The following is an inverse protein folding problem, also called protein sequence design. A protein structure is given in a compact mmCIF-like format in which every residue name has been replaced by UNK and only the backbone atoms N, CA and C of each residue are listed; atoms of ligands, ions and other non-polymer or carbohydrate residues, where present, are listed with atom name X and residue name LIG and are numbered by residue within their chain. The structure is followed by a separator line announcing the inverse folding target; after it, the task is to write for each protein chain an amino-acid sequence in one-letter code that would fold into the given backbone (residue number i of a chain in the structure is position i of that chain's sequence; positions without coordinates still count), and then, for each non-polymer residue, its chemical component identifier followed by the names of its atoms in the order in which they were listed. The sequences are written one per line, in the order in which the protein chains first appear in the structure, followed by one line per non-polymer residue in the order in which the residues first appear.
data_IF_696393049928
#
_entry.id   IF_696393049928
#
_cell.length_a   1.000
_cell.length_b   1.000
_cell.length_c   1.000
_cell.angle_alpha   90.00
_cell.angle_beta   90.00
_cell.angle_gamma   90.00
#
_symmetry.space_group_name_H-M   'P 1'
#
loop_
_entity.id
_entity.type
_entity.pdbx_description
1 polymer ?
#
# COMPACT_ATOMS: atom_id res chain seq x y z
N UNK A 1 -17.10 -21.35 -36.76
CA UNK A 1 -17.50 -20.51 -35.90
C UNK A 1 -17.44 -19.84 -35.06
N UNK A 2 -16.33 -19.32 -34.51
CA UNK A 2 -15.72 -18.04 -33.36
C UNK A 2 -17.24 -17.81 -32.50
N UNK A 3 -17.05 -17.84 -31.35
CA UNK A 3 -17.67 -17.13 -30.36
C UNK A 3 -16.26 -16.91 -29.40
N UNK A 4 -15.19 -15.74 -29.69
CA UNK A 4 -14.57 -15.34 -28.37
C UNK A 4 -15.47 -14.54 -27.78
N UNK A 5 -15.85 -15.24 -26.50
CA UNK A 5 -16.03 -14.37 -25.52
C UNK A 5 -15.50 -12.99 -24.98
N UNK A 6 -16.35 -11.97 -25.58
CA UNK A 6 -15.40 -10.78 -24.97
C UNK A 6 -15.68 -10.47 -23.40
N UNK A 7 -15.15 -10.75 -22.63
CA UNK A 7 -15.07 -10.27 -21.00
C UNK A 7 -14.89 -8.72 -21.47
N UNK A 8 -16.13 -7.80 -20.84
CA UNK A 8 -16.44 -6.43 -20.86
C UNK A 8 -15.15 -5.56 -20.04
N UNK A 9 -14.51 -4.64 -20.62
CA UNK A 9 -13.41 -4.06 -20.00
C UNK A 9 -14.08 -3.02 -19.48
N UNK A 10 -14.84 -3.10 -18.05
CA UNK A 10 -15.55 -1.85 -17.39
C UNK A 10 -14.90 -1.70 -15.62
N UNK A 11 -14.10 -2.41 -15.38
CA UNK A 11 -13.02 -2.48 -14.25
C UNK A 11 -12.48 -1.33 -13.74
N UNK A 12 -12.04 -0.77 -14.68
CA UNK A 12 -11.03 0.82 -14.44
C UNK A 12 -11.55 1.89 -13.44
N UNK A 13 -13.25 2.04 -14.38
CA UNK A 13 -13.70 3.23 -13.68
C UNK A 13 -14.59 2.71 -12.19
N UNK A 14 -15.06 1.63 -11.61
CA UNK A 14 -14.85 1.01 -10.55
C UNK A 14 -13.73 0.92 -9.55
N UNK A 15 -12.66 0.44 -9.67
CA UNK A 15 -11.93 0.08 -9.10
C UNK A 15 -11.08 1.48 -8.96
N UNK A 16 -11.20 2.65 -9.47
CA UNK A 16 -11.12 4.16 -9.00
C UNK A 16 -12.03 4.53 -8.13
N UNK A 17 -13.10 4.07 -8.08
CA UNK A 17 -14.24 4.88 -6.80
C UNK A 17 -14.05 4.13 -6.08
N UNK A 18 -13.65 3.00 -5.38
CA UNK A 18 -12.86 2.22 -4.50
C UNK A 18 -11.98 2.23 -3.60
N UNK A 19 -10.94 2.96 -4.51
CA UNK A 19 -9.52 3.73 -3.72
C UNK A 19 -10.10 4.88 -3.37
N UNK A 20 -10.67 5.33 -3.96
CA UNK A 20 -10.89 7.13 -3.62
C UNK A 20 -11.64 7.06 -2.42
N UNK A 21 -12.32 5.84 -2.38
CA UNK A 21 -13.42 5.67 -1.07
C UNK A 21 -12.17 5.38 0.39
N UNK A 22 -11.69 4.47 0.08
CA UNK A 22 -10.29 4.11 0.79
C UNK A 22 -9.86 4.94 1.31
N UNK A 23 -9.33 6.30 0.29
CA UNK A 23 -8.04 7.08 0.57
C UNK A 23 -8.84 8.16 1.29
N UNK A 24 -9.95 8.40 1.04
CA UNK A 24 -11.22 8.96 1.93
C UNK A 24 -11.09 8.20 3.52
N UNK A 25 -11.42 7.54 3.93
CA UNK A 25 -11.63 6.64 4.76
C UNK A 25 -9.95 6.65 5.75
N UNK A 26 -9.13 6.50 4.87
CA UNK A 26 -7.74 6.64 5.58
C UNK A 26 -7.46 8.47 6.31
N UNK A 27 -7.86 9.57 5.14
CA UNK A 27 -7.99 10.73 5.29
C UNK A 27 -8.83 11.27 6.64
N UNK A 28 -9.64 10.08 6.90
CA UNK A 28 -10.75 10.50 8.21
C UNK A 28 -9.99 9.55 9.20
N UNK A 29 -9.91 8.44 9.07
CA UNK A 29 -8.92 8.08 10.32
C UNK A 29 -7.89 8.99 10.79
N UNK A 30 -6.85 9.62 9.85
CA UNK A 30 -5.93 10.90 9.99
C UNK A 30 -6.26 12.02 10.86
N UNK A 31 -7.13 12.31 10.51
CA UNK A 31 -7.79 13.27 11.18
C UNK A 31 -8.34 13.17 13.01
N UNK A 32 -9.22 11.73 12.83
CA UNK A 32 -9.57 11.46 14.12
C UNK A 32 -7.94 11.19 14.88
N UNK A 33 -6.87 11.10 14.45
CA UNK A 33 -5.68 10.49 15.59
C UNK A 33 -4.88 12.13 15.59
N UNK A 34 -5.97 13.45 15.11
CA UNK A 34 -5.38 14.67 15.29
C UNK A 34 -4.32 15.45 14.56
N UNK A 35 -3.94 14.49 13.41
CA UNK A 35 -3.13 15.50 12.11
C UNK A 35 -3.31 16.50 11.23
N UNK A 36 -2.17 17.66 11.33
CA UNK A 36 -2.76 18.99 10.66
C UNK A 36 -3.60 19.05 9.14
N UNK A 37 -4.33 19.38 8.76
CA UNK A 37 -4.96 19.39 7.04
C UNK A 37 -3.92 19.28 6.08
N UNK A 38 -3.06 20.16 6.13
CA UNK A 38 -1.54 20.07 5.59
C UNK A 38 -1.14 18.63 5.40
N UNK A 39 -0.87 18.21 6.36
CA UNK A 39 -0.15 16.91 6.84
C UNK A 39 -0.94 15.87 6.11
N UNK A 40 -2.32 15.80 6.30
CA UNK A 40 -3.28 15.08 5.92
C UNK A 40 -3.33 15.49 3.91
N UNK A 41 -3.34 15.69 3.46
CA UNK A 41 -3.34 16.34 2.03
C UNK A 41 -2.26 15.57 1.76
N UNK A 42 -0.99 15.68 2.04
CA UNK A 42 0.59 15.07 2.17
C UNK A 42 -0.04 13.91 1.42
N UNK A 43 -0.20 13.07 2.86
CA UNK A 43 -0.31 11.85 2.97
C UNK A 43 -1.02 11.24 2.07
N UNK A 44 -2.41 11.61 1.90
CA UNK A 44 -3.67 11.56 0.22
C UNK A 44 -2.51 11.46 -0.81
N UNK A 45 -2.07 12.82 -1.15
CA UNK A 45 -1.19 12.88 -2.48
C UNK A 45 -0.57 11.56 -2.57
N UNK A 46 0.08 10.77 -1.75
CA UNK A 46 1.33 9.81 -1.62
C UNK A 46 0.77 8.75 -1.45
N UNK A 47 -0.58 8.29 -1.24
CA UNK A 47 -1.40 7.00 -0.87
C UNK A 47 -2.01 6.84 -2.20
N UNK A 48 -2.51 7.99 -2.94
CA UNK A 48 -3.19 8.12 -4.22
C UNK A 48 -2.17 7.77 -5.51
N UNK A 49 -0.75 7.61 -5.44
CA UNK A 49 -0.09 7.51 -6.45
C UNK A 49 -0.12 5.84 -6.14
N UNK A 50 0.31 5.10 -4.89
CA UNK A 50 0.61 3.84 -4.59
C UNK A 50 -1.07 2.95 -5.19
N UNK A 51 -1.75 3.67 -4.96
CA UNK A 51 -3.92 3.41 -5.17
C UNK A 51 -3.51 3.18 -6.52
N UNK A 52 -3.52 4.37 -7.02
CA UNK A 52 -3.41 4.80 -8.60
C UNK A 52 -2.48 3.34 -9.04
N UNK A 53 -1.58 3.05 -8.70
CA UNK A 53 -0.33 1.79 -9.55
C UNK A 53 -1.29 0.47 -8.80
N UNK A 54 -1.78 0.29 -7.98
CA UNK A 54 -2.45 -0.70 -7.63
C UNK A 54 -3.67 -1.22 -8.94
N UNK A 55 -4.39 -0.39 -9.50
CA UNK A 55 -5.18 0.03 -10.27
C UNK A 55 -5.16 -0.17 -11.50
N UNK A 56 -4.03 0.49 -11.67
CA UNK A 56 -3.27 -0.30 -13.20
C UNK A 56 -2.32 -1.50 -12.82
N UNK A 57 -2.27 -2.29 -12.13
CA UNK A 57 -2.16 -3.64 -11.93
C UNK A 57 -3.31 -4.71 -11.90
N UNK A 58 -4.57 -3.94 -11.91
CA UNK A 58 -5.81 -4.71 -12.59
C UNK A 58 -6.01 -4.87 -11.01
N UNK A 59 -5.95 -4.23 -9.52
CA UNK A 59 -6.50 -4.63 -8.37
C UNK A 59 -7.42 -3.80 -8.35
N UNK A 60 -8.48 -4.49 -7.64
CA UNK A 60 -10.05 -3.66 -7.69
C UNK A 60 -10.08 -3.71 -6.08
N UNK A 61 -9.87 -4.30 -5.19
CA UNK A 61 -9.61 -4.37 -3.59
C UNK A 61 -8.70 -4.24 -2.79
N UNK A 62 -8.91 -3.07 -2.11
CA UNK A 62 -7.77 -3.01 -1.10
C UNK A 62 -7.72 -4.31 0.10
N UNK A 63 -8.60 -5.20 0.05
CA UNK A 63 -8.06 -6.14 0.79
C UNK A 63 -7.10 -6.80 0.14
N UNK A 64 -7.14 -7.05 -0.81
CA UNK A 64 -6.13 -8.04 -1.69
C UNK A 64 -4.49 -7.60 -1.78
N UNK A 65 -4.16 -6.75 -1.05
CA UNK A 65 -3.38 -5.72 -1.14
C UNK A 65 -2.19 -6.59 -0.27
N UNK A 66 -1.33 -6.94 -0.94
CA UNK A 66 -0.01 -7.72 -0.61
C UNK A 66 1.29 -7.22 -0.77
N UNK A 67 2.60 -7.93 -0.09
CA UNK A 67 3.78 -7.94 0.32
C UNK A 67 4.28 -7.32 -1.38
N UNK A 68 3.67 -8.57 -2.51
CA UNK A 68 4.04 -8.29 -3.46
C UNK A 68 3.97 -6.52 -4.22
N UNK A 69 2.63 -6.41 -4.29
CA UNK A 69 2.60 -5.02 -4.87
C UNK A 69 3.17 -4.04 -4.34
N UNK A 70 3.79 -3.78 -2.93
CA UNK A 70 4.57 -3.19 -2.54
C UNK A 70 5.70 -3.47 -2.80
N UNK A 71 6.75 -4.55 -3.46
CA UNK A 71 7.66 -4.77 -3.97
C UNK A 71 7.88 -4.40 -5.38
N UNK A 72 6.52 -4.34 -6.18
CA UNK A 72 6.89 -4.14 -7.30
C UNK A 72 6.49 -2.08 -7.48
N UNK A 73 5.56 -1.99 -6.51
CA UNK A 73 5.54 -0.45 -6.56
C UNK A 73 6.95 0.58 -6.20
N UNK A 74 7.91 -0.38 -5.07
CA UNK A 74 9.50 0.13 -4.87
C UNK A 74 9.79 -0.02 -6.16
N UNK A 75 9.85 -0.95 -6.48
CA UNK A 75 10.94 -1.49 -8.13
C UNK A 75 10.79 0.00 -8.62
N UNK A 76 9.05 0.31 -9.27
CA UNK A 76 8.84 1.59 -10.02
C UNK A 76 9.24 2.68 -9.53
N UNK A 77 9.54 3.10 -8.13
CA UNK A 77 9.76 3.69 -7.33
C UNK A 77 11.57 4.26 -8.10
N UNK A 78 11.94 2.99 -7.51
CA UNK A 78 13.85 3.59 -7.92
C UNK A 78 13.92 3.59 -9.44
N UNK A 79 13.21 3.21 -10.53
CA UNK A 79 12.83 3.61 -11.63
C UNK A 79 12.72 5.66 -11.63
N UNK A 80 12.77 6.42 -10.94
CA UNK A 80 12.79 7.06 -10.62
C UNK A 80 13.55 8.06 -10.55
N UNK A 81 13.44 9.41 -10.90
CA UNK A 81 14.69 10.34 -9.96
C UNK A 81 14.51 11.04 -8.64
N UNK A 82 13.38 10.20 -7.73
CA UNK A 82 13.62 10.59 -6.36
C UNK A 82 14.49 10.73 -5.56
N UNK A 83 14.54 11.83 -4.70
CA UNK A 83 15.21 12.41 -3.90
C UNK A 83 14.79 11.16 -2.13
N UNK A 84 16.10 10.75 -1.97
CA UNK A 84 15.85 9.78 -0.67
C UNK A 84 14.82 9.92 0.68
N UNK A 85 14.79 11.70 0.30
CA UNK A 85 14.00 12.62 1.28
C UNK A 85 12.39 12.13 0.49
N UNK A 86 12.11 12.31 -0.66
CA UNK A 86 10.76 11.45 -0.76
C UNK A 86 10.31 10.52 -1.00
N UNK A 87 11.35 9.41 -1.17
CA UNK A 87 11.01 7.76 -0.78
C UNK A 87 10.78 7.72 0.38
N UNK A 88 11.76 8.47 1.39
CA UNK A 88 11.08 7.97 2.81
C UNK A 88 9.61 9.09 3.36
N UNK A 89 9.51 9.65 2.44
CA UNK A 89 7.96 10.32 2.94
C UNK A 89 6.84 8.94 2.17
N UNK A 90 7.30 8.83 0.85
CA UNK A 90 6.36 7.69 0.25
C UNK A 90 6.85 6.85 1.29
N UNK A 91 7.59 5.74 1.71
CA UNK A 91 7.02 4.86 2.40
C UNK A 91 6.73 5.64 4.56
N UNK A 92 7.17 6.23 4.19
CA UNK A 92 6.26 6.38 5.55
C UNK A 92 4.93 6.32 5.59
N UNK A 93 4.18 7.18 4.39
CA UNK A 93 2.92 7.11 3.98
C UNK A 93 2.23 5.53 3.94
N UNK A 94 2.89 4.92 3.23
CA UNK A 94 2.37 3.60 3.30
C UNK A 94 2.48 2.40 4.11
N UNK A 95 3.50 3.06 5.56
CA UNK A 95 3.49 2.22 7.10
C UNK A 95 2.46 2.69 7.60
N UNK A 96 1.91 4.04 7.78
CA UNK A 96 0.83 4.61 8.15
C UNK A 96 -0.88 3.93 7.58
N UNK A 97 -0.74 4.05 6.56
CA UNK A 97 -1.70 3.07 5.90
C UNK A 97 -1.53 1.72 6.16
N UNK A 98 -0.69 1.19 6.47
CA UNK A 98 -0.89 -0.46 7.30
C UNK A 98 -0.97 -0.02 8.34
N UNK A 99 -1.08 0.73 9.04
CA UNK A 99 -1.72 0.25 10.16
C UNK A 99 -2.99 1.33 10.20
N UNK A 100 -3.37 1.70 9.07
CA UNK A 100 -4.82 2.24 9.40
C UNK A 100 -5.86 0.51 9.33
N UNK A 101 -5.41 0.07 8.28
CA UNK A 101 -5.62 -1.34 7.32
C UNK A 101 -6.08 -1.81 8.65
N UNK A 102 -4.51 -2.72 9.31
CA UNK A 102 -4.60 -3.63 10.34
C UNK A 102 -5.56 -3.00 11.77
N UNK A 103 -5.61 -1.51 12.34
CA UNK A 103 -6.66 -1.22 12.80
C UNK A 103 -8.28 -1.49 12.74
N UNK A 104 -8.35 -2.14 11.70
CA UNK A 104 -9.95 -2.25 10.55
C UNK A 104 -9.73 -3.39 10.34
N UNK A 105 -9.16 -4.22 10.94
CA UNK A 105 -8.88 -6.08 10.59
C UNK A 105 -8.28 -6.58 9.56
N UNK A 106 -7.32 -5.96 8.52
CA UNK A 106 -6.73 -6.29 7.34
C UNK A 106 -5.10 -6.20 8.09
N UNK A 107 -5.21 -7.80 6.97
CA UNK A 107 -3.56 -8.43 7.07
C UNK A 107 -2.57 -7.11 6.74
N UNK A 108 -1.17 -7.58 7.61
CA UNK A 108 -0.54 -6.06 7.24
C UNK A 108 0.36 -6.61 5.68
N UNK A 109 0.31 -5.77 4.88
CA UNK A 109 1.34 -5.99 3.79
C UNK A 109 2.46 -5.56 3.83
N UNK A 110 3.94 -4.71 4.81
CA UNK A 110 4.43 -4.84 5.03
C UNK A 110 4.75 -6.40 5.40
N UNK A 111 6.10 -6.77 5.37
CA UNK A 111 6.55 -7.56 5.26
C UNK A 111 7.61 -7.24 6.18
N UNK A 112 7.11 -7.18 7.64
CA UNK A 112 8.21 -7.45 8.55
C UNK A 112 8.93 -8.61 8.50
N UNK A 113 9.94 -8.91 8.03
CA UNK A 113 11.11 -9.44 7.90
C UNK A 113 11.37 -9.46 9.71
N UNK A 114 10.82 -10.69 10.62
CA UNK A 114 11.09 -10.98 11.87
C UNK A 114 12.22 -11.76 11.25
N UNK A 115 13.21 -10.98 11.86
CA UNK A 115 14.53 -12.54 11.58
C UNK A 115 13.87 -13.26 13.14
N UNK A 116 13.13 -14.68 12.61
CA UNK A 116 13.04 -15.89 13.55
C UNK A 116 14.90 -16.53 13.68
N UNK A 117 15.64 -15.19 15.29
CA UNK A 117 16.45 -15.57 15.60
C UNK A 117 16.26 -17.30 16.05
N UNK A 118 16.62 -18.47 16.02
CA UNK A 118 16.21 -19.88 16.79
C UNK A 118 16.77 -19.66 18.02
N UNK A 119 16.09 -19.85 18.72
CA UNK A 119 16.13 -20.03 20.32
C UNK A 119 16.50 -21.15 20.52
N UNK A 120 18.29 -21.37 20.04
CA UNK A 120 18.97 -22.69 19.96
C UNK A 120 19.97 -22.72 19.76
N UNK A 121 20.87 -21.54 19.75
CA UNK A 121 22.39 -21.96 19.53
C UNK A 121 23.30 -22.73 20.46
N UNK A 122 23.58 -23.25 20.85
CA UNK A 122 24.36 -23.65 22.02
C UNK A 122 25.46 -22.65 22.05
N UNK A 123 25.79 -21.97 23.34
CA UNK A 123 27.19 -21.40 22.98
C UNK A 123 28.33 -22.20 23.37
N UNK A 124 28.93 -22.83 22.54
CA UNK A 124 30.07 -23.65 22.79
C UNK A 124 31.13 -22.68 23.37
N UNK A 125 31.26 -23.00 24.83
CA UNK A 125 32.76 -22.16 25.43
C UNK A 125 33.77 -23.08 24.47
N UNK A 126 34.47 -22.57 24.13
CA UNK A 126 36.36 -23.09 23.86
C UNK A 126 36.86 -22.29 25.11
#
# INVERSE_FOLDING_TARGET
MNHLIKIPFSSSLESDSFFAQDQQAFSQWLLRLGYAPLTIKAHRRRLGRFLHHLAQAGLSDPAQIEARHLRHFEARLDQQPLSARSLGQQLGTLRRYDRYRQAYGHPSFLVVSLPIIPIGTPIKRS
#
